data_IF_869082137423
#
_entry.id   IF_869082137423
#
_cell.length_a   1.000
_cell.length_b   1.000
_cell.length_c   1.000
_cell.angle_alpha   90.00
_cell.angle_beta   90.00
_cell.angle_gamma   90.00
#
_symmetry.space_group_name_H-M   'P 1'
#
loop_
_entity.id
_entity.type
_entity.pdbx_description
1 polymer ?
#
# COMPACT_ATOMS: atom_id res chain seq x y z
N UNK A 1 17.43 22.68 -9.55
CA UNK A 1 17.19 21.50 -9.21
C UNK A 1 18.68 20.93 -9.08
N UNK A 2 18.45 19.87 -8.41
CA UNK A 2 19.86 18.68 -8.14
C UNK A 2 19.87 17.90 -9.54
N UNK A 3 21.40 17.93 -9.67
CA UNK A 3 22.00 16.92 -10.65
C UNK A 3 21.57 15.17 -10.77
N UNK A 4 21.91 14.90 -11.38
CA UNK A 4 21.28 13.39 -10.72
C UNK A 4 22.47 12.98 -9.57
N UNK A 5 23.96 12.78 -9.88
CA UNK A 5 24.92 12.60 -8.99
C UNK A 5 24.53 13.31 -7.83
N UNK A 6 24.15 14.26 -7.75
CA UNK A 6 23.66 14.87 -5.90
C UNK A 6 22.68 14.13 -5.63
N UNK A 7 21.42 13.54 -6.83
CA UNK A 7 20.72 12.84 -6.33
C UNK A 7 20.70 11.39 -5.80
N UNK A 8 22.06 10.96 -6.30
CA UNK A 8 22.46 9.79 -6.24
C UNK A 8 23.40 9.80 -5.20
N UNK A 9 23.75 10.25 -4.56
CA UNK A 9 24.27 10.52 -3.50
C UNK A 9 23.55 10.63 -2.02
N UNK A 10 22.30 11.50 -2.70
CA UNK A 10 20.83 11.40 -1.56
C UNK A 10 20.41 10.27 -1.23
N UNK A 11 20.00 9.49 -2.24
CA UNK A 11 19.44 7.95 -2.24
C UNK A 11 20.31 7.37 -1.50
N UNK A 12 21.72 7.40 -2.26
CA UNK A 12 22.30 6.59 -0.86
C UNK A 12 22.10 5.27 -1.28
N UNK A 13 22.55 3.64 -0.67
CA UNK A 13 22.21 2.64 -0.42
C UNK A 13 21.99 2.40 0.99
N UNK A 14 21.27 1.35 0.65
CA UNK A 14 20.21 0.45 2.01
C UNK A 14 18.83 1.31 2.63
N UNK A 15 18.60 2.22 2.14
CA UNK A 15 17.38 3.03 2.61
C UNK A 15 16.48 2.84 3.00
N UNK A 16 16.11 1.91 2.25
CA UNK A 16 14.95 0.66 2.19
C UNK A 16 14.87 -0.20 3.19
N UNK A 17 15.87 -0.94 3.18
CA UNK A 17 16.65 -2.11 4.03
C UNK A 17 15.84 -1.02 5.44
N UNK A 18 16.48 0.11 6.07
CA UNK A 18 16.44 1.16 7.45
C UNK A 18 14.82 1.22 7.59
N UNK A 19 14.69 1.73 6.74
CA UNK A 19 13.28 2.26 6.88
C UNK A 19 12.02 0.64 7.05
N UNK A 20 11.86 -0.05 5.94
CA UNK A 20 11.07 -0.99 5.92
C UNK A 20 11.20 -2.32 6.79
N UNK A 21 12.55 -2.46 7.35
CA UNK A 21 13.11 -3.78 8.24
C UNK A 21 13.41 -3.18 9.41
N UNK A 22 14.22 -2.61 9.74
CA UNK A 22 14.71 -2.29 10.86
C UNK A 22 13.85 -0.61 11.88
N UNK A 23 12.50 0.02 10.77
CA UNK A 23 11.96 0.74 11.43
C UNK A 23 12.31 2.40 11.77
N UNK A 24 14.10 2.48 10.53
CA UNK A 24 14.38 4.47 10.78
C UNK A 24 13.36 4.90 9.84
N UNK A 25 12.82 5.80 10.72
CA UNK A 25 11.79 6.90 10.20
C UNK A 25 11.85 8.04 9.45
N UNK A 26 13.11 8.09 10.36
CA UNK A 26 14.12 9.51 9.71
C UNK A 26 15.25 9.32 8.67
N UNK A 27 15.76 8.45 8.80
CA UNK A 27 16.79 8.33 7.68
C UNK A 27 16.48 6.53 6.63
N UNK A 28 15.73 5.91 6.93
CA UNK A 28 15.02 4.80 6.37
C UNK A 28 13.97 5.85 4.93
N UNK A 29 13.62 4.86 4.13
CA UNK A 29 12.78 4.70 3.07
C UNK A 29 11.70 3.75 2.78
N UNK A 30 10.42 4.51 2.89
CA UNK A 30 9.19 3.86 3.28
C UNK A 30 8.93 3.62 1.63
N UNK A 31 8.84 2.45 1.07
CA UNK A 31 8.11 1.79 -0.11
C UNK A 31 6.64 1.40 -0.04
N UNK A 32 5.86 2.72 0.18
CA UNK A 32 4.28 2.38 0.55
C UNK A 32 3.43 2.87 -0.51
N UNK A 33 1.93 2.29 -1.16
CA UNK A 33 1.63 2.98 -2.14
C UNK A 33 0.44 4.01 -1.54
N UNK A 34 -0.10 4.80 -2.31
CA UNK A 34 -1.17 5.59 -1.81
C UNK A 34 -2.11 4.85 -1.26
N UNK A 35 -2.65 3.52 -1.34
CA UNK A 35 -3.60 2.92 -0.72
C UNK A 35 -3.31 2.45 0.60
N UNK A 36 -2.11 2.89 1.40
CA UNK A 36 -2.02 2.10 2.40
C UNK A 36 -2.65 3.31 3.27
N UNK A 37 -3.31 4.40 3.31
CA UNK A 37 -3.83 5.36 3.93
C UNK A 37 -5.32 4.46 4.31
N UNK A 38 -5.59 3.61 3.58
CA UNK A 38 -7.14 2.94 3.68
C UNK A 38 -6.74 1.69 4.57
N UNK A 39 -5.59 1.36 4.91
CA UNK A 39 -5.45 0.11 5.78
C UNK A 39 -5.04 0.68 7.52
N UNK A 40 -5.97 0.50 8.14
CA UNK A 40 -6.46 0.90 9.32
C UNK A 40 -6.15 -0.63 10.57
N UNK A 41 -6.11 -1.95 9.70
CA UNK A 41 -5.75 -3.57 10.32
C UNK A 41 -4.80 -3.90 10.50
N UNK A 42 -4.11 -4.72 10.91
CA UNK A 42 -3.05 -5.77 10.41
C UNK A 42 -3.81 -7.14 10.46
N UNK A 43 -3.49 -7.65 9.26
CA UNK A 43 -4.02 -9.20 9.43
C UNK A 43 -3.14 -9.79 8.66
N UNK A 44 -3.68 -11.47 9.18
CA UNK A 44 -3.01 -12.25 8.50
C UNK A 44 -3.21 -12.54 7.02
N UNK A 45 -2.74 -13.35 5.93
CA UNK A 45 -2.89 -12.73 4.98
C UNK A 45 -3.91 -13.81 4.08
N UNK A 46 -3.85 -14.60 4.97
CA UNK A 46 -5.29 -15.57 4.49
C UNK A 46 -6.94 -14.94 5.13
N UNK A 47 -6.89 -13.96 5.71
CA UNK A 47 -7.89 -12.90 6.05
C UNK A 47 -7.94 -12.15 5.24
N UNK A 48 -6.98 -10.85 4.63
CA UNK A 48 -6.74 -10.35 3.33
C UNK A 48 -7.55 -10.69 2.37
N UNK A 49 -7.10 -11.71 1.76
CA UNK A 49 -7.18 -12.68 0.75
C UNK A 49 -9.14 -12.84 0.54
N UNK A 50 -9.43 -13.52 1.69
CA UNK A 50 -10.63 -14.01 2.00
C UNK A 50 -11.78 -12.61 2.04
N UNK A 51 -11.17 -11.17 2.98
CA UNK A 51 -12.00 -10.16 2.81
C UNK A 51 -11.91 -9.67 0.92
N UNK A 52 -11.71 -9.88 0.41
CA UNK A 52 -11.30 -9.55 -1.06
C UNK A 52 -12.45 -10.21 -1.73
N UNK A 53 -12.07 -11.38 -1.67
CA UNK A 53 -13.24 -12.02 -2.47
C UNK A 53 -14.43 -12.34 -1.76
N UNK A 54 -15.05 -11.98 -0.13
CA UNK A 54 -16.06 -11.71 0.06
C UNK A 54 -16.60 -10.70 -0.70
N UNK A 55 -15.86 -9.20 -0.64
CA UNK A 55 -15.85 -8.27 -0.92
C UNK A 55 -16.23 -7.85 -2.18
N UNK A 56 -15.77 -8.97 -3.50
CA UNK A 56 -15.91 -8.80 -4.48
C UNK A 56 -17.27 -9.33 -5.18
N UNK A 57 -17.62 -10.24 -4.10
CA UNK A 57 -18.60 -11.03 -4.21
C UNK A 57 -19.90 -10.58 -4.34
N UNK A 58 -19.85 -9.62 -2.85
CA UNK A 58 -20.87 -8.90 -2.27
C UNK A 58 -20.98 -7.25 -3.30
N UNK A 59 -19.72 -6.75 -3.81
CA UNK A 59 -20.32 -6.03 -4.93
C UNK A 59 -21.02 -6.33 -6.07
N UNK A 60 -20.85 -7.56 -6.70
CA UNK A 60 -21.20 -7.37 -7.82
C UNK A 60 -22.84 -7.79 -7.74
N UNK A 61 -22.77 -8.82 -6.69
CA UNK A 61 -24.48 -9.14 -6.37
C UNK A 61 -25.25 -7.84 -5.96
N UNK A 62 -24.72 -6.56 -5.28
CA UNK A 62 -25.09 -5.62 -5.47
C UNK A 62 -25.59 -4.54 -6.54
N UNK A 63 -24.64 -4.88 -7.44
CA UNK A 63 -24.88 -3.88 -8.46
C UNK A 63 -26.27 -4.59 -9.42
N UNK A 64 -26.71 -5.97 -8.67
CA UNK A 64 -27.95 -6.59 -9.61
C UNK A 64 -29.37 -5.89 -8.88
N UNK A 65 -28.78 -4.42 -7.76
CA UNK A 65 -30.12 -3.79 -7.00
C UNK A 65 -30.66 -3.12 -7.98
N UNK A 66 -31.86 -2.89 -7.53
CA UNK A 66 -32.73 -1.66 -8.51
C UNK A 66 -32.37 -0.33 -8.42
N UNK A 67 -31.25 -0.07 -7.28
CA UNK A 67 -30.60 1.10 -7.09
C UNK A 67 -29.25 1.64 -8.42
N UNK A 68 -29.27 0.36 -9.32
CA UNK A 68 -28.42 0.76 -10.83
C UNK A 68 -29.20 0.03 -11.66
N UNK A 69 -30.53 -0.15 -11.97
CA UNK A 69 -31.04 -0.09 -12.89
C UNK A 69 -31.58 1.35 -13.08
N UNK A 70 -30.93 1.79 -14.20
CA UNK A 70 -31.24 2.75 -14.94
C UNK A 70 -32.46 2.80 -16.69
#
# INVERSE_FOLDING_TARGET
NASAEELNQLLGRGRAKKGMFEGDLVEGELEIGQISGLIDKILPAKEVVKEIVSEFHQALSEQQSPKFQF
#
